data_IF_102182301569
#
_entry.id   IF_102182301569
#
_cell.length_a   1.000
_cell.length_b   1.000
_cell.length_c   1.000
_cell.angle_alpha   90.00
_cell.angle_beta   90.00
_cell.angle_gamma   90.00
#
_symmetry.space_group_name_H-M   'P 1'
#
loop_
_entity.id
_entity.type
_entity.pdbx_description
1 polymer ?
#
# COMPACT_ATOMS: atom_id res chain seq x y z
N UNK A 1 7.79 -43.46 -21.54
CA UNK A 1 6.86 -42.13 -22.41
C UNK A 1 7.77 -40.81 -22.41
N UNK A 2 8.11 -40.55 -23.00
CA UNK A 2 9.00 -38.98 -23.50
C UNK A 2 7.67 -37.71 -23.29
N UNK A 3 8.05 -37.01 -22.04
CA UNK A 3 6.91 -35.45 -21.79
C UNK A 3 7.28 -35.06 -23.51
N UNK A 4 6.21 -34.88 -24.22
CA UNK A 4 6.20 -34.10 -24.99
C UNK A 4 6.27 -32.73 -24.83
N UNK A 5 6.88 -32.07 -24.91
CA UNK A 5 7.73 -30.74 -24.65
C UNK A 5 6.35 -29.61 -24.62
N UNK A 6 5.32 -29.62 -24.11
CA UNK A 6 4.16 -28.25 -23.46
C UNK A 6 5.26 -27.46 -23.53
N UNK A 7 5.21 -26.32 -24.98
CA UNK A 7 6.01 -25.24 -25.14
C UNK A 7 4.76 -24.18 -24.60
N UNK A 8 5.36 -23.07 -24.70
CA UNK A 8 4.70 -21.80 -23.86
C UNK A 8 4.07 -21.77 -22.30
N UNK A 9 3.10 -20.81 -22.56
CA UNK A 9 2.37 -20.32 -21.58
C UNK A 9 1.58 -21.51 -20.96
N UNK A 10 1.44 -22.57 -21.47
CA UNK A 10 0.72 -23.55 -20.88
C UNK A 10 1.25 -24.59 -20.08
N UNK A 11 2.41 -24.44 -19.81
CA UNK A 11 3.39 -25.17 -19.20
C UNK A 11 3.74 -24.39 -17.78
N UNK A 12 3.97 -23.63 -17.79
CA UNK A 12 3.96 -22.36 -16.69
C UNK A 12 2.85 -22.28 -15.80
N UNK A 13 1.56 -22.11 -16.98
CA UNK A 13 -0.15 -22.76 -16.06
C UNK A 13 0.14 -23.83 -15.53
N UNK A 14 0.25 -24.79 -15.65
CA UNK A 14 0.32 -26.18 -15.15
C UNK A 14 1.52 -26.58 -13.87
N UNK A 15 2.30 -25.43 -14.15
CA UNK A 15 3.38 -25.61 -13.20
C UNK A 15 3.02 -24.80 -11.75
N UNK A 16 2.28 -23.56 -12.44
CA UNK A 16 1.62 -22.89 -11.43
C UNK A 16 0.38 -23.35 -10.49
N UNK A 17 -0.39 -24.34 -11.29
CA UNK A 17 -2.05 -24.68 -10.50
C UNK A 17 -0.79 -25.92 -9.69
N UNK A 18 0.18 -26.58 -9.32
CA UNK A 18 0.80 -27.49 -8.87
C UNK A 18 1.57 -26.99 -7.65
N UNK A 19 2.30 -26.06 -7.65
CA UNK A 19 3.22 -25.85 -7.18
C UNK A 19 2.66 -23.94 -6.23
N UNK A 20 1.98 -23.09 -6.91
CA UNK A 20 1.84 -21.92 -6.11
C UNK A 20 0.45 -22.01 -5.39
N UNK A 21 0.50 -21.57 -4.43
CA UNK A 21 -0.41 -21.69 -2.94
C UNK A 21 -1.91 -21.17 -3.70
N UNK A 22 -2.87 -21.67 -3.71
CA UNK A 22 -4.53 -21.29 -4.23
C UNK A 22 -5.09 -19.92 -3.90
N UNK A 23 -4.46 -19.14 -2.61
CA UNK A 23 -5.29 -17.88 -2.38
C UNK A 23 -4.44 -17.25 -3.81
N UNK A 24 -3.51 -17.36 -4.26
CA UNK A 24 -2.94 -16.44 -5.39
C UNK A 24 -4.12 -16.06 -6.46
N UNK A 25 -4.72 -15.04 -6.71
CA UNK A 25 -5.27 -15.21 -7.87
C UNK A 25 -4.07 -14.37 -8.81
N UNK A 26 -4.20 -15.13 -9.98
CA UNK A 26 -2.90 -14.47 -11.03
C UNK A 26 -3.73 -14.95 -12.48
N UNK A 27 -3.73 -14.17 -13.75
CA UNK A 27 -4.33 -14.57 -14.67
C UNK A 27 -3.66 -15.09 -15.73
N UNK A 28 -3.97 -15.86 -16.36
CA UNK A 28 -2.97 -16.82 -17.69
C UNK A 28 -2.05 -16.40 -18.15
N UNK A 29 -1.48 -15.08 -17.74
CA UNK A 29 -0.53 -13.76 -18.66
C UNK A 29 0.45 -14.87 -18.19
N UNK A 30 1.61 -15.24 -18.58
CA UNK A 30 3.13 -15.22 -18.76
C UNK A 30 4.29 -14.61 -19.52
N UNK A 31 4.64 -13.57 -18.58
CA UNK A 31 4.88 -12.67 -18.87
C UNK A 31 6.74 -13.11 -19.10
N UNK A 32 7.19 -12.89 -20.51
CA UNK A 32 8.43 -13.31 -20.87
C UNK A 32 9.84 -11.72 -20.06
N UNK A 33 9.22 -10.53 -21.30
CA UNK A 33 9.87 -9.55 -20.70
C UNK A 33 8.87 -8.07 -20.95
N UNK A 34 9.35 -7.24 -20.67
CA UNK A 34 8.71 -6.09 -20.58
C UNK A 34 9.77 -4.78 -20.97
N UNK A 35 9.14 -3.45 -21.19
CA UNK A 35 9.64 -2.48 -21.53
C UNK A 35 8.89 -1.17 -21.48
N UNK A 36 9.38 -0.31 -21.17
CA UNK A 36 8.02 1.48 -21.26
C UNK A 36 6.89 0.71 -20.83
N UNK A 37 6.03 0.86 -21.43
CA UNK A 37 4.68 0.30 -21.16
C UNK A 37 3.85 -0.70 -21.41
N UNK A 38 4.95 -1.61 -22.28
CA UNK A 38 4.68 -2.81 -23.25
C UNK A 38 5.32 -3.95 -22.09
N UNK A 39 4.79 -5.25 -22.34
CA UNK A 39 4.83 -6.72 -21.80
C UNK A 39 4.85 -7.27 -22.97
N UNK A 40 5.08 -8.55 -22.50
CA UNK A 40 5.41 -9.79 -23.90
C UNK A 40 5.41 -11.31 -23.40
N UNK A 41 4.34 -11.88 -23.69
CA UNK A 41 4.52 -13.58 -22.99
C UNK A 41 5.53 -14.56 -23.60
N UNK A 42 5.48 -15.48 -23.15
CA UNK A 42 6.48 -16.02 -23.82
C UNK A 42 5.75 -16.80 -24.64
N UNK A 43 4.17 -16.57 -25.79
CA UNK A 43 4.36 -17.22 -26.96
C UNK A 43 4.51 -15.51 -27.68
N UNK A 44 5.48 -15.00 -27.71
CA UNK A 44 5.65 -13.96 -28.36
C UNK A 44 4.57 -13.31 -28.61
N UNK A 45 3.22 -12.84 -28.27
CA UNK A 45 2.54 -11.41 -28.16
C UNK A 45 2.39 -10.56 -27.55
N UNK A 46 2.33 -9.37 -27.80
CA UNK A 46 2.93 -8.23 -26.95
C UNK A 46 1.18 -7.75 -26.65
N UNK A 47 1.48 -7.10 -25.40
CA UNK A 47 0.23 -5.96 -24.50
C UNK A 47 0.73 -4.73 -24.19
N UNK A 48 -0.40 -3.60 -24.09
CA UNK A 48 0.32 -2.82 -23.64
C UNK A 48 -0.48 -3.00 -22.13
N UNK A 49 0.71 -2.87 -20.69
CA UNK A 49 0.41 -2.67 -19.32
C UNK A 49 -0.44 -1.39 -18.71
N UNK A 50 -1.16 -1.86 -18.61
CA UNK A 50 -2.66 -0.37 -18.02
C UNK A 50 -2.33 -1.38 -16.25
N UNK A 51 -1.98 -2.20 -15.98
CA UNK A 51 -1.55 -2.75 -14.39
C UNK A 51 -0.65 -2.24 -13.93
N UNK A 52 0.27 -1.79 -14.60
CA UNK A 52 1.93 -0.93 -14.23
C UNK A 52 2.11 -1.68 -12.86
N UNK A 53 2.26 -2.48 -12.59
CA UNK A 53 2.38 -3.66 -11.37
C UNK A 53 1.90 -3.18 -9.98
N UNK A 54 0.28 -3.16 -10.43
CA UNK A 54 -0.64 -2.70 -9.30
C UNK A 54 -0.11 -1.38 -8.91
N UNK A 55 -0.04 -0.08 -10.08
CA UNK A 55 0.64 1.03 -9.76
C UNK A 55 2.24 1.29 -9.43
N UNK A 56 3.55 0.34 -9.36
CA UNK A 56 4.76 0.42 -8.70
C UNK A 56 5.38 1.12 -10.45
N UNK A 57 5.06 0.66 -11.08
CA UNK A 57 5.92 1.16 -12.12
C UNK A 57 5.79 2.43 -13.08
N UNK A 58 6.35 3.67 -12.14
CA UNK A 58 5.48 4.79 -12.36
C UNK A 58 6.92 5.18 -13.49
N UNK A 59 7.96 4.62 -13.53
CA UNK A 59 9.15 4.97 -15.01
C UNK A 59 8.78 3.83 -15.94
N UNK A 60 7.83 3.14 -16.00
CA UNK A 60 7.78 1.77 -16.51
C UNK A 60 8.76 0.69 -16.66
N UNK A 61 8.86 -0.27 -17.39
CA UNK A 61 9.52 -1.29 -17.68
C UNK A 61 11.03 -0.80 -18.03
N UNK A 62 12.44 -1.56 -17.22
CA UNK A 62 13.26 -1.12 -17.71
C UNK A 62 14.04 0.39 -18.05
N UNK A 63 13.45 1.13 -16.84
CA UNK A 63 14.15 2.50 -17.33
C UNK A 63 15.78 2.37 -17.17
N UNK A 64 17.05 2.81 -18.51
CA UNK A 64 18.16 2.47 -18.71
C UNK A 64 19.17 2.80 -17.41
N UNK A 65 18.64 3.90 -16.62
CA UNK A 65 19.67 4.28 -15.43
C UNK A 65 19.18 3.62 -14.48
N UNK A 66 17.75 2.94 -13.93
CA UNK A 66 17.54 2.35 -13.35
C UNK A 66 18.65 1.34 -13.24
N UNK A 67 18.99 0.59 -14.73
CA UNK A 67 18.91 -0.82 -15.11
C UNK A 67 20.42 -0.63 -14.67
N UNK A 68 20.82 0.28 -15.29
CA UNK A 68 22.42 0.67 -15.16
C UNK A 68 23.06 0.42 -13.41
N UNK A 69 22.32 1.62 -12.64
CA UNK A 69 22.12 1.52 -11.22
C UNK A 69 22.26 0.32 -10.47
N UNK A 70 21.40 -0.70 -10.86
CA UNK A 70 21.26 -2.16 -10.66
C UNK A 70 22.63 -3.13 -11.06
N UNK A 71 23.21 -2.96 -11.97
CA UNK A 71 24.37 -3.64 -12.75
C UNK A 71 25.52 -3.24 -11.67
N UNK A 72 25.69 -1.82 -11.21
CA UNK A 72 26.96 -1.54 -10.15
C UNK A 72 26.82 -2.33 -9.45
N UNK A 73 25.47 -2.30 -8.33
CA UNK A 73 25.39 -2.32 -7.51
C UNK A 73 25.63 -3.70 -7.23
N UNK A 74 24.74 -4.62 -8.06
CA UNK A 74 25.13 -6.25 -8.08
C UNK A 74 26.80 -6.39 -8.25
N UNK A 75 27.30 -5.73 -8.83
CA UNK A 75 28.94 -6.32 -8.68
C UNK A 75 29.38 -5.52 -7.96
N UNK A 76 29.01 -4.91 -6.71
CA UNK A 76 29.68 -4.90 -5.60
C UNK A 76 29.31 -5.87 -4.73
N UNK A 77 28.08 -6.09 -4.29
CA UNK A 77 27.12 -6.80 -3.62
C UNK A 77 25.83 -7.01 -3.38
N UNK A 78 24.93 -7.66 -2.91
CA UNK A 78 24.08 -8.15 -3.29
C UNK A 78 23.00 -7.81 -2.26
N UNK A 79 23.29 -8.29 -0.85
CA UNK A 79 23.00 -8.01 0.16
C UNK A 79 23.74 -7.47 1.29
N UNK A 80 23.05 -6.80 2.00
CA UNK A 80 24.24 -6.82 3.46
C UNK A 80 22.81 -6.03 4.84
N UNK A 81 22.59 -6.81 5.41
CA UNK A 81 22.05 -6.50 6.81
C UNK A 81 22.04 -5.11 7.36
N UNK A 82 21.21 -3.57 7.11
CA UNK A 82 21.58 -3.03 7.45
C UNK A 82 21.38 -2.71 8.92
N UNK A 83 21.19 -3.54 9.76
CA UNK A 83 21.48 -3.33 11.38
C UNK A 83 22.68 -3.90 11.85
N UNK A 84 24.03 -4.89 10.71
CA UNK A 84 24.94 -5.51 10.56
C UNK A 84 25.93 -4.13 10.21
N UNK A 85 25.61 -3.68 9.15
CA UNK A 85 26.54 -2.73 8.79
C UNK A 85 25.64 -1.99 7.71
N UNK A 86 25.65 -0.33 7.92
CA UNK A 86 24.99 0.27 7.29
C UNK A 86 25.57 0.30 5.84
N UNK A 87 24.80 1.36 4.84
CA UNK A 87 25.14 1.48 3.12
C UNK A 87 24.28 2.40 2.97
N UNK A 88 25.40 3.20 1.89
CA UNK A 88 24.87 4.34 1.37
C UNK A 88 23.57 4.54 0.35
N UNK A 89 23.20 3.33 -0.24
CA UNK A 89 22.02 3.39 -1.15
C UNK A 89 20.46 3.91 0.26
N UNK A 90 20.59 2.74 0.94
CA UNK A 90 19.40 3.22 2.44
C UNK A 90 19.23 4.41 2.89
N UNK A 91 20.62 5.03 3.63
CA UNK A 91 20.49 6.19 3.87
C UNK A 91 20.20 7.34 2.99
N UNK A 92 20.51 7.36 1.51
CA UNK A 92 20.21 8.45 0.73
C UNK A 92 18.95 8.17 0.30
N UNK A 93 17.99 6.80 0.34
CA UNK A 93 16.85 6.76 0.03
C UNK A 93 15.61 7.63 1.14
N UNK A 94 16.54 7.00 2.54
CA UNK A 94 15.90 7.84 3.68
C UNK A 94 16.08 9.37 3.38
N UNK A 95 17.24 10.15 3.18
CA UNK A 95 17.48 11.26 3.00
C UNK A 95 16.37 11.97 2.03
N UNK A 96 16.19 11.37 0.92
CA UNK A 96 15.64 12.14 0.00
C UNK A 96 13.78 11.60 0.59
N UNK A 97 13.65 10.56 0.84
CA UNK A 97 12.33 10.47 1.11
C UNK A 97 12.20 11.66 2.51
N UNK A 98 12.76 12.08 3.45
CA UNK A 98 12.80 13.02 4.09
C UNK A 98 12.57 14.60 3.78
N UNK A 99 13.20 14.91 2.54
CA UNK A 99 13.28 15.94 1.82
C UNK A 99 12.01 16.40 1.07
N UNK A 100 11.52 15.04 0.66
CA UNK A 100 10.07 15.15 0.07
C UNK A 100 8.75 15.22 1.21
N UNK A 101 8.96 14.46 2.35
CA UNK A 101 8.32 14.34 3.02
C UNK A 101 6.86 15.47 3.40
N UNK A 102 5.29 15.15 3.30
CA UNK A 102 4.69 16.76 4.14
C UNK A 102 4.12 16.29 5.37
N UNK A 103 5.29 15.30 6.13
CA UNK A 103 4.62 14.82 7.45
C UNK A 103 4.93 16.44 8.14
N UNK A 104 4.60 16.42 9.41
CA UNK A 104 4.96 17.90 10.27
C UNK A 104 5.96 16.99 11.10
N UNK A 105 6.28 18.16 11.79
CA UNK A 105 7.78 17.95 12.70
C UNK A 105 9.27 18.85 11.91
N UNK A 106 10.06 18.91 12.81
CA UNK A 106 11.12 19.67 12.29
C UNK A 106 12.32 18.80 11.70
N UNK A 107 12.46 17.14 12.06
CA UNK A 107 12.91 15.88 11.91
C UNK A 107 12.10 15.13 11.33
N UNK A 108 12.45 14.68 9.86
CA UNK A 108 11.73 13.67 9.06
C UNK A 108 12.93 12.73 9.36
N UNK A 109 12.19 11.73 9.56
CA UNK A 109 13.38 10.17 9.50
C UNK A 109 12.05 9.38 8.64
N UNK A 110 13.01 7.89 8.17
CA UNK A 110 12.21 6.86 7.30
C UNK A 110 12.83 5.57 7.24
N UNK A 111 12.01 4.89 8.02
CA UNK A 111 11.86 3.30 8.06
C UNK A 111 11.81 2.63 6.89
N UNK A 112 12.60 1.61 6.12
CA UNK A 112 12.32 0.85 5.10
C UNK A 112 12.21 -0.51 5.49
N UNK A 113 10.95 -0.93 4.41
CA UNK A 113 10.21 -2.59 5.06
C UNK A 113 10.07 -3.08 3.81
N UNK A 114 9.91 -4.24 3.90
CA UNK A 114 9.59 -5.35 2.89
C UNK A 114 7.87 -5.62 1.35
N UNK A 115 6.91 -4.55 2.62
CA UNK A 115 5.76 -4.72 1.70
C UNK A 115 4.85 -3.73 2.38
N UNK A 116 3.74 -2.93 1.67
CA UNK A 116 3.03 -1.83 2.29
C UNK A 116 2.64 -2.46 3.23
N UNK A 117 1.35 -3.95 3.74
CA UNK A 117 1.61 -3.99 4.96
C UNK A 117 2.20 -4.34 6.28
N UNK A 118 3.95 -3.95 5.61
CA UNK A 118 4.59 -4.04 6.67
C UNK A 118 5.21 -2.21 7.12
N UNK A 119 4.87 -1.60 6.00
CA UNK A 119 4.80 -0.01 6.41
C UNK A 119 3.52 0.14 7.28
N UNK A 120 2.63 -0.47 6.64
CA UNK A 120 0.94 0.56 7.75
C UNK A 120 1.14 -0.62 9.17
N UNK A 121 1.74 -1.74 8.91
CA UNK A 121 2.12 -2.17 10.44
C UNK A 121 2.97 -1.21 11.49
N UNK A 122 3.83 -0.94 10.98
CA UNK A 122 5.18 -0.23 11.76
C UNK A 122 4.23 1.69 11.65
N UNK A 123 3.49 1.94 11.09
CA UNK A 123 3.19 2.96 10.96
C UNK A 123 1.98 3.12 12.26
N UNK A 124 1.04 2.07 12.29
CA UNK A 124 -0.28 2.10 13.63
C UNK A 124 1.16 1.68 14.79
N UNK A 125 1.86 0.76 14.56
CA UNK A 125 2.76 0.57 15.86
C UNK A 125 3.41 1.65 16.55
N UNK A 126 4.02 2.47 15.12
CA UNK A 126 4.85 4.05 16.27
C UNK A 126 3.56 4.77 16.40
N UNK A 127 2.44 4.94 15.83
CA UNK A 127 1.20 5.63 16.32
C UNK A 127 0.82 5.49 17.68
N UNK A 128 0.87 3.96 18.25
CA UNK A 128 0.64 3.38 19.30
C UNK A 128 1.31 3.53 20.80
N UNK A 129 2.89 3.88 20.12
CA UNK A 129 3.84 4.11 21.04
C UNK A 129 3.86 5.64 21.28
N UNK A 130 3.81 6.55 20.27
CA UNK A 130 3.97 7.62 20.34
C UNK A 130 2.91 8.59 21.40
N UNK A 131 1.32 7.73 21.04
CA UNK A 131 0.26 8.24 22.07
C UNK A 131 -0.36 7.43 23.18
N UNK A 132 0.51 6.60 23.34
CA UNK A 132 0.38 5.33 24.39
C UNK A 132 -1.25 4.70 23.80
N UNK A 133 -1.67 4.96 23.22
CA UNK A 133 -3.63 4.77 22.41
C UNK A 133 -3.41 3.59 21.72
N UNK A 134 -4.59 2.58 21.78
CA UNK A 134 -4.93 1.19 21.18
C UNK A 134 -5.68 1.64 19.97
N UNK A 135 -6.22 2.47 20.25
CA UNK A 135 -7.77 2.81 18.79
C UNK A 135 -7.07 2.85 17.56
N UNK A 136 -7.04 2.35 16.49
CA UNK A 136 -7.28 2.73 15.04
C UNK A 136 -8.02 2.78 14.01
N UNK A 137 -8.24 4.16 13.46
CA UNK A 137 -9.43 4.20 12.99
C UNK A 137 -8.81 4.18 11.20
N UNK A 138 -10.03 3.60 10.21
CA UNK A 138 -9.93 3.23 8.91
C UNK A 138 -10.96 3.30 8.52
N UNK A 139 -11.27 3.27 6.54
CA UNK A 139 -12.62 4.27 5.93
C UNK A 139 -13.07 2.87 5.26
N UNK A 140 -14.57 3.08 5.34
CA UNK A 140 -15.14 2.10 4.05
C UNK A 140 -14.06 2.50 2.78
N UNK A 141 -13.82 0.68 2.08
CA UNK A 141 -13.61 0.68 0.72
C UNK A 141 -11.88 0.78 0.80
N UNK A 142 -11.63 1.06 2.24
CA UNK A 142 -9.98 1.11 2.10
C UNK A 142 -9.64 -0.61 2.15
N UNK A 143 -8.05 -0.66 1.37
CA UNK A 143 -7.17 -1.80 1.83
C UNK A 143 -5.65 -1.25 1.99
N UNK A 144 -5.24 -1.90 3.08
CA UNK A 144 -4.22 -1.59 3.64
C UNK A 144 -3.39 -2.87 4.40
N UNK A 145 -3.08 -3.98 3.13
CA UNK A 145 -3.09 -5.28 3.71
C UNK A 145 -3.43 -6.60 3.58
N UNK A 146 -2.96 -7.44 4.22
CA UNK A 146 -2.89 -8.88 4.62
C UNK A 146 -2.41 -9.64 5.31
N UNK A 147 -1.88 -8.92 6.08
CA UNK A 147 -1.41 -9.44 7.66
C UNK A 147 -2.26 -8.84 8.30
N UNK A 148 -2.13 -9.32 9.55
CA UNK A 148 -3.28 -9.98 10.45
C UNK A 148 -3.87 -8.22 10.93
N UNK A 149 -3.53 -7.57 11.37
CA UNK A 149 -3.80 -5.99 11.39
C UNK A 149 -4.06 -5.49 10.22
N UNK A 150 -3.61 -5.27 9.44
CA UNK A 150 -3.60 -4.36 8.00
C UNK A 150 -4.78 -5.24 6.87
N UNK A 151 -5.28 -6.67 7.36
CA UNK A 151 -6.31 -7.80 6.53
C UNK A 151 -7.22 -7.03 7.73
N UNK A 152 -7.13 -6.62 9.13
CA UNK A 152 -8.45 -6.45 9.55
C UNK A 152 -8.76 -4.72 9.67
N UNK A 153 -8.02 -3.94 9.29
CA UNK A 153 -8.24 -2.69 8.31
C UNK A 153 -8.80 -2.84 7.27
N UNK A 154 -8.39 -3.62 6.29
CA UNK A 154 -8.78 -3.85 5.23
C UNK A 154 -10.79 -4.23 5.20
N UNK A 155 -10.84 -3.35 3.86
CA UNK A 155 -12.74 -3.39 3.63
C UNK A 155 -13.40 -4.96 2.97
N UNK A 156 -12.58 -5.16 2.40
CA UNK A 156 -13.04 -6.54 1.06
C UNK A 156 -13.46 -7.24 2.48
N UNK A 157 -14.29 -7.99 2.11
CA UNK A 157 -14.70 -9.45 2.76
C UNK A 157 -13.89 -10.61 2.53
N UNK A 158 -13.70 -10.52 1.06
CA UNK A 158 -13.01 -11.33 0.10
C UNK A 158 -11.78 -11.53 0.84
N UNK A 159 -10.90 -10.88 1.30
CA UNK A 159 -9.56 -10.92 1.73
C UNK A 159 -9.54 -11.14 2.97
N UNK A 160 -10.87 -11.47 4.18
CA UNK A 160 -11.00 -11.35 5.47
C UNK A 160 -11.48 -12.57 5.69
N UNK A 161 -12.36 -13.80 4.96
CA UNK A 161 -13.12 -14.73 5.12
C UNK A 161 -12.23 -15.84 5.03
N UNK A 162 -12.46 -16.04 6.41
CA UNK A 162 -11.84 -17.74 7.23
C UNK A 162 -10.64 -17.51 7.79
N UNK A 163 -10.22 -16.11 8.37
CA UNK A 163 -8.62 -15.67 8.68
C UNK A 163 -8.88 -15.20 9.88
N UNK A 164 -10.41 -14.85 10.81
CA UNK A 164 -10.43 -14.91 12.02
C UNK A 164 -9.44 -15.76 13.00
N UNK A 165 -9.59 -14.74 14.39
CA UNK A 165 -10.40 -13.71 14.96
C UNK A 165 -9.26 -12.70 14.18
N UNK A 166 -9.85 -11.48 14.35
CA UNK A 166 -9.19 -10.17 13.70
C UNK A 166 -8.38 -9.63 15.12
N UNK A 167 -7.50 -8.29 14.67
CA UNK A 167 -7.16 -7.59 15.51
C UNK A 167 -7.98 -7.00 16.13
N UNK A 168 -8.12 -6.48 17.61
CA UNK A 168 -8.79 -5.79 18.48
C UNK A 168 -8.57 -4.46 18.05
N UNK A 169 -9.55 -3.30 18.60
CA UNK A 169 -9.37 -1.40 18.32
C UNK A 169 -9.21 -1.15 17.36
N UNK A 170 -9.98 -1.56 16.26
CA UNK A 170 -9.49 -1.31 14.66
C UNK A 170 -11.37 -0.91 14.47
N UNK A 171 -11.69 0.34 14.23
CA UNK A 171 -12.80 1.16 13.80
C UNK A 171 -12.76 1.50 12.55
N UNK A 172 -14.36 1.43 12.02
CA UNK A 172 -14.44 1.91 10.67
C UNK A 172 -15.35 3.38 10.51
N UNK A 173 -15.06 4.63 9.65
CA UNK A 173 -16.07 5.40 9.26
C UNK A 173 -15.55 5.50 8.31
N UNK A 174 -17.57 6.14 7.94
CA UNK A 174 -17.67 6.33 6.11
C UNK A 174 -16.40 6.99 5.44
N UNK A 175 -16.09 6.54 4.23
CA UNK A 175 -15.42 6.90 3.30
C UNK A 175 -16.34 8.23 2.34
N UNK A 176 -15.37 9.43 2.12
CA UNK A 176 -16.77 10.44 0.94
C UNK A 176 -16.39 9.60 -0.16
N UNK A 177 -17.81 9.61 -0.69
CA UNK A 177 -17.88 9.15 -1.86
C UNK A 177 -18.75 9.69 -2.79
N UNK A 178 -18.75 11.06 -3.25
CA UNK A 178 -20.00 11.95 -3.97
C UNK A 178 -20.52 11.37 -5.22
N UNK A 179 -19.60 10.21 -5.59
CA UNK A 179 -20.47 10.10 -6.87
C UNK A 179 -21.31 9.31 -6.49
N UNK A 180 -21.63 8.75 -4.80
CA UNK A 180 -22.45 7.32 -4.18
C UNK A 180 -23.73 8.36 -3.20
N UNK A 181 -22.82 9.73 -3.60
CA UNK A 181 -23.99 10.54 -2.55
C UNK A 181 -23.63 10.58 -1.09
N UNK A 182 -21.94 10.34 -0.52
CA UNK A 182 -21.63 10.57 0.64
C UNK A 182 -20.45 11.89 0.55
N UNK A 183 -20.76 12.96 0.95
CA UNK A 183 -19.44 14.19 0.86
C UNK A 183 -18.60 14.27 1.84
N UNK A 184 -18.01 15.09 1.75
CA UNK A 184 -17.05 15.58 2.96
C UNK A 184 -17.60 15.68 4.24
N UNK A 185 -18.75 16.10 3.91
CA UNK A 185 -19.21 16.47 6.08
C UNK A 185 -20.02 15.42 6.16
N UNK A 186 -20.81 14.54 5.01
CA UNK A 186 -21.41 13.07 5.97
C UNK A 186 -20.29 12.72 5.79
N UNK A 187 -19.42 12.37 5.61
CA UNK A 187 -17.46 11.38 6.16
C UNK A 187 -17.66 11.77 7.34
N UNK A 188 -17.35 13.11 7.68
CA UNK A 188 -17.18 13.35 8.93
C UNK A 188 -17.93 13.89 9.84
N UNK A 189 -19.56 13.81 9.53
CA UNK A 189 -20.19 13.44 10.55
C UNK A 189 -19.76 12.06 11.04
N UNK A 190 -20.12 11.33 10.27
CA UNK A 190 -20.29 9.57 10.18
C UNK A 190 -18.88 8.98 11.33
N UNK A 191 -17.29 10.21 11.41
CA UNK A 191 -16.79 10.12 12.25
C UNK A 191 -17.01 10.31 13.37
N UNK A 192 -17.81 11.51 13.55
CA UNK A 192 -17.75 12.00 14.73
C UNK A 192 -19.25 11.38 15.94
N UNK A 193 -19.66 10.82 14.83
CA UNK A 193 -20.88 9.97 15.66
C UNK A 193 -20.35 8.62 15.69
N UNK A 194 -18.82 7.98 15.42
CA UNK A 194 -18.31 6.84 15.39
C UNK A 194 -17.72 7.48 17.19
N UNK A 195 -17.00 8.38 17.07
CA UNK A 195 -16.80 9.14 18.83
C UNK A 195 -17.62 8.98 19.93
N UNK A 196 -18.86 8.98 19.54
CA UNK A 196 -19.79 9.59 20.27
C UNK A 196 -20.65 7.81 20.12
N UNK A 197 -20.17 6.82 19.52
CA UNK A 197 -21.22 5.07 19.93
C UNK A 197 -19.90 4.16 20.13
N UNK A 198 -18.97 4.51 19.44
CA UNK A 198 -18.26 3.04 19.31
C UNK A 198 -16.63 3.23 20.26
N UNK A 199 -16.18 4.08 20.04
CA UNK A 199 -14.54 4.74 20.56
C UNK A 199 -14.65 5.77 21.35
N UNK A 200 -13.96 6.36 22.63
CA UNK A 200 -14.07 7.16 22.93
C UNK A 200 -12.44 8.07 22.08
N UNK A 201 -12.45 9.24 21.82
CA UNK A 201 -11.32 9.98 20.70
C UNK A 201 -10.82 9.61 21.27
N UNK A 202 -9.60 9.80 22.79
CA UNK A 202 -9.13 9.66 23.58
C UNK A 202 -7.97 8.26 24.04
N UNK A 203 -9.03 7.28 23.27
CA UNK A 203 -8.46 5.85 23.06
C UNK A 203 -7.56 5.79 21.16
N UNK A 204 -7.72 6.89 20.95
CA UNK A 204 -7.40 6.64 19.25
C UNK A 204 -5.97 7.38 19.37
N UNK A 205 -5.50 5.96 18.27
CA UNK A 205 -3.65 6.66 18.49
C UNK A 205 -3.50 7.34 16.95
N UNK A 206 -4.38 6.68 15.90
CA UNK A 206 -4.41 7.20 14.13
C UNK A 206 -5.44 6.80 13.56
N UNK A 207 -5.65 7.71 12.45
CA UNK A 207 -6.36 7.67 11.62
C UNK A 207 -5.34 7.13 10.30
N UNK A 208 -6.08 5.79 9.68
CA UNK A 208 -5.42 5.70 8.08
C UNK A 208 -6.21 5.94 6.96
N UNK A 209 -5.44 6.89 6.11
CA UNK A 209 -6.62 7.04 5.01
C UNK A 209 -5.61 6.70 3.26
N UNK A 210 -6.01 5.72 2.89
CA UNK A 210 -5.59 6.30 1.39
C UNK A 210 -6.28 7.43 0.43
N UNK A 211 -5.09 8.27 0.33
CA UNK A 211 -5.93 9.65 -0.60
C UNK A 211 -6.47 9.38 -1.91
N UNK A 212 -6.37 8.11 -2.40
CA UNK A 212 -6.34 7.50 -3.54
C UNK A 212 -7.14 6.09 -3.02
N UNK A 213 -8.09 5.90 -2.88
CA UNK A 213 -8.26 4.32 -2.91
C UNK A 213 -8.47 3.30 -3.87
N UNK A 214 -7.09 2.54 -3.95
CA UNK A 214 -7.11 1.94 -4.80
C UNK A 214 -7.90 0.56 -5.16
N UNK A 215 -7.74 -0.68 -4.07
CA UNK A 215 -8.59 -1.44 -4.13
C UNK A 215 -9.99 -1.44 -3.76
N UNK A 216 -10.27 -0.06 -3.54
CA UNK A 216 -11.70 0.52 -3.44
C UNK A 216 -12.39 0.50 -4.71
N UNK A 217 -11.48 0.85 -5.67
CA UNK A 217 -12.46 1.48 -6.66
C UNK A 217 -11.89 2.77 -7.46
N UNK A 218 -10.46 2.78 -7.24
CA UNK A 218 -9.64 4.12 -7.96
C UNK A 218 -10.56 5.61 -7.09
N UNK A 219 -10.93 5.94 -6.43
CA UNK A 219 -11.71 6.51 -5.70
C UNK A 219 -10.78 7.51 -4.96
N UNK A 220 -10.52 8.61 -5.49
CA UNK A 220 -10.08 9.68 -5.15
C UNK A 220 -10.78 10.84 -3.84
N UNK A 221 -10.54 10.77 -2.83
CA UNK A 221 -10.89 11.57 -1.59
C UNK A 221 -10.68 13.13 -2.67
N UNK A 222 -12.12 13.79 -2.19
CA UNK A 222 -12.53 14.99 -2.09
C UNK A 222 -11.47 15.75 -1.60
N UNK A 223 -10.93 17.11 -2.39
CA UNK A 223 -9.62 18.12 -1.89
C UNK A 223 -9.59 18.78 -0.93
N UNK A 224 -11.23 18.67 -0.23
CA UNK A 224 -11.36 19.27 1.32
C UNK A 224 -11.65 17.94 2.45
N UNK A 225 -11.38 16.54 2.00
CA UNK A 225 -11.66 16.22 3.04
C UNK A 225 -10.23 15.97 4.06
N UNK A 226 -9.20 15.45 3.24
CA UNK A 226 -7.73 15.36 4.01
C UNK A 226 -7.78 16.39 5.50
N UNK A 227 -8.16 17.51 4.67
CA UNK A 227 -8.07 18.80 5.46
C UNK A 227 -9.04 18.64 7.00
N UNK A 228 -9.98 18.38 6.94
CA UNK A 228 -11.41 18.31 7.85
C UNK A 228 -11.37 17.24 8.71
N UNK A 229 -10.59 16.27 8.02
CA UNK A 229 -10.08 15.04 8.62
C UNK A 229 -9.03 15.27 9.44
N UNK A 230 -8.26 15.94 9.37
CA UNK A 230 -6.54 16.71 10.02
C UNK A 230 -7.08 17.49 11.20
N UNK A 231 -8.33 18.54 10.99
CA UNK A 231 -8.78 19.24 11.93
C UNK A 231 -9.57 18.67 13.11
N UNK A 232 -10.08 17.35 12.81
CA UNK A 232 -10.74 16.50 13.75
C UNK A 232 -9.69 15.50 14.72
N UNK A 233 -8.79 15.31 13.76
CA UNK A 233 -7.28 14.97 14.41
C UNK A 233 -5.99 15.45 15.13
N UNK A 234 -6.01 16.63 14.68
CA UNK A 234 -5.78 17.60 16.14
C UNK A 234 -6.44 18.16 17.29
N UNK A 235 -7.59 18.49 16.66
CA UNK A 235 -8.63 18.58 17.69
C UNK A 235 -8.25 17.67 19.30
N UNK A 236 -8.62 15.85 18.81
CA UNK A 236 -8.69 15.23 20.10
C UNK A 236 -6.80 14.12 20.08
N UNK A 237 -5.80 14.85 19.31
CA UNK A 237 -4.34 14.61 19.63
C UNK A 237 -4.40 13.60 19.07
N UNK A 238 -5.21 12.94 17.96
CA UNK A 238 -4.87 11.69 16.70
C UNK A 238 -3.91 12.15 15.60
N UNK A 239 -2.81 10.87 15.39
CA UNK A 239 -2.15 11.22 14.56
C UNK A 239 -2.69 10.76 13.40
N UNK A 240 -2.96 11.54 12.06
CA UNK A 240 -3.10 11.22 10.86
C UNK A 240 -1.74 10.22 10.14
N UNK A 241 -2.15 9.09 9.54
CA UNK A 241 -1.58 8.61 8.45
C UNK A 241 -1.90 8.35 7.09
N UNK A 242 -1.12 8.72 6.19
CA UNK A 242 -1.29 9.02 4.92
C UNK A 242 -0.59 7.44 4.19
N UNK A 243 -1.64 6.85 3.64
CA UNK A 243 -1.38 5.33 3.24
C UNK A 243 -2.09 5.27 1.50
N UNK A 244 0.28 5.93 1.34
CA UNK A 244 -0.01 6.38 -0.59
C UNK A 244 1.14 4.82 -0.74
N UNK A 245 0.68 3.86 -0.44
CA UNK A 245 1.41 2.53 -0.82
C UNK A 245 1.03 2.70 -2.23
N UNK A 246 0.11 2.63 -2.62
CA UNK A 246 -0.85 2.83 -3.91
C UNK A 246 -0.41 3.71 -5.02
N UNK A 247 -0.88 5.06 -4.38
CA UNK A 247 -1.27 6.39 -4.81
C UNK A 247 0.15 7.32 -4.85
N UNK A 248 0.80 6.93 -4.06
CA UNK A 248 2.09 8.14 -3.78
C UNK A 248 3.59 8.17 -5.05
N UNK A 249 4.34 8.53 -4.79
CA UNK A 249 5.90 8.60 -5.28
C UNK A 249 5.27 8.85 -7.09
N UNK A 250 4.55 9.43 -7.15
CA UNK A 250 4.64 10.30 -8.55
C UNK A 250 3.01 9.63 -9.45
N UNK A 251 2.63 8.69 -8.54
CA UNK A 251 1.78 8.08 -8.87
C UNK A 251 0.20 8.78 -10.09
N UNK A 252 0.01 9.76 -8.75
CA UNK A 252 -1.64 10.03 -8.89
C UNK A 252 -1.16 11.74 -9.28
N UNK A 253 0.12 12.01 -9.38
CA UNK A 253 0.50 13.58 -9.25
C UNK A 253 1.72 13.64 -8.63
N UNK A 254 1.95 14.58 -8.45
CA UNK A 254 3.97 15.26 -7.96
C UNK A 254 3.77 14.57 -6.58
N UNK A 255 5.22 14.33 -6.39
CA UNK A 255 5.33 13.71 -5.09
C UNK A 255 5.28 14.21 -3.65
#
# INVERSE_FOLDING_TARGET
MALQEVRGSDRVVAARQQYVARGISTPALVVDRAEGARVWDVDGREYVDFAGGLGCQNTGHGLPAAVAAIHEQVDRYLHQCFMVGMYEPYVEVCRRLAELSPCTGDEQRSLLVNSGAEAVENAVKVARAATGRPGVIVFDGSFHGRTLLTMTMTSKVTYRRGFGPFAPEVYRAPAPYPYRGVDTAQAIAGLEELFLREVDPESVACVVLEPVQGEGGFIVMPDDFPRALREVCDRHGILYVDDEVQSGVGRTGPV
#
